data_IF_336447528428
#
_entry.id   IF_336447528428
#
_cell.length_a   1.000
_cell.length_b   1.000
_cell.length_c   1.000
_cell.angle_alpha   90.00
_cell.angle_beta   90.00
_cell.angle_gamma   90.00
#
_symmetry.space_group_name_H-M   'P 1'
#
loop_
_entity.id
_entity.type
_entity.pdbx_description
1 polymer ?
#
# COMPACT_ATOMS: atom_id res chain seq x y z
N UNK A 1 19.08 18.06 6.00
CA UNK A 1 19.59 16.86 6.90
C UNK A 1 19.94 16.11 5.59
N UNK A 2 21.67 15.34 5.71
CA UNK A 2 21.97 14.52 4.42
C UNK A 2 21.31 13.32 4.65
N UNK A 3 20.45 12.51 4.09
CA UNK A 3 19.73 11.55 4.13
C UNK A 3 20.70 10.68 2.96
N UNK A 4 21.33 11.20 2.20
CA UNK A 4 22.12 10.81 0.97
C UNK A 4 23.28 9.90 1.12
N UNK A 5 22.97 9.16 2.06
CA UNK A 5 24.39 8.17 2.81
C UNK A 5 23.91 6.48 2.69
N UNK A 6 23.06 6.18 1.40
CA UNK A 6 23.03 4.88 0.93
C UNK A 6 24.57 4.12 2.48
N UNK A 7 24.21 3.42 2.67
CA UNK A 7 25.16 2.66 3.61
C UNK A 7 25.64 1.81 2.47
N UNK A 8 26.91 1.72 2.22
CA UNK A 8 27.42 0.26 1.33
C UNK A 8 27.28 -0.95 2.07
N UNK A 9 25.76 -1.48 0.95
CA UNK A 9 25.54 -2.80 1.58
C UNK A 9 26.92 -3.74 0.45
N UNK A 10 27.18 -4.65 1.25
CA UNK A 10 27.69 -5.86 0.14
C UNK A 10 26.42 -6.71 -0.04
N UNK A 11 26.48 -7.58 -1.11
CA UNK A 11 25.65 -8.20 -1.71
C UNK A 11 25.72 -9.79 -1.44
N UNK A 12 25.76 -10.90 -1.29
CA UNK A 12 25.61 -11.99 -1.40
C UNK A 12 25.38 -12.57 -2.97
N UNK A 13 23.99 -11.97 -3.57
CA UNK A 13 23.53 -12.57 -4.71
C UNK A 13 23.11 -11.17 -5.44
N UNK A 14 23.19 -11.13 -6.30
CA UNK A 14 22.27 -10.00 -7.27
C UNK A 14 22.18 -10.26 -8.86
N UNK A 15 20.62 -10.25 -8.78
CA UNK A 15 20.09 -10.78 -9.97
C UNK A 15 19.29 -9.41 -11.00
N UNK A 16 20.05 -8.70 -12.37
CA UNK A 16 20.05 -7.73 -12.45
C UNK A 16 19.11 -8.17 -14.14
N UNK A 17 18.66 -7.37 -14.71
CA UNK A 17 17.54 -7.79 -15.97
C UNK A 17 16.94 -8.31 -15.65
N UNK A 18 15.55 -8.79 -16.29
CA UNK A 18 14.37 -9.70 -16.24
C UNK A 18 14.40 -10.68 -17.40
N UNK A 19 14.71 -11.68 -16.69
CA UNK A 19 14.98 -13.15 -17.47
C UNK A 19 14.63 -14.69 -17.15
N UNK A 20 14.53 -15.44 -17.85
CA UNK A 20 14.52 -16.63 -17.15
C UNK A 20 15.02 -16.82 -15.62
N UNK A 21 16.70 -16.98 -16.34
CA UNK A 21 17.93 -17.46 -15.32
C UNK A 21 17.84 -16.02 -14.00
N UNK A 22 17.03 -14.95 -13.85
CA UNK A 22 16.71 -13.82 -12.91
C UNK A 22 15.75 -14.99 -11.98
N UNK A 23 14.76 -15.33 -12.67
CA UNK A 23 13.11 -15.74 -12.24
C UNK A 23 14.02 -17.29 -11.62
N UNK A 24 14.74 -18.11 -12.12
CA UNK A 24 14.95 -18.96 -11.85
C UNK A 24 16.23 -18.95 -10.74
N UNK A 25 17.07 -17.72 -10.60
CA UNK A 25 17.85 -17.25 -9.44
C UNK A 25 17.16 -16.99 -8.08
N UNK A 26 15.83 -16.40 -8.27
CA UNK A 26 14.96 -15.89 -7.05
C UNK A 26 14.48 -17.24 -6.17
N UNK A 27 13.90 -17.75 -7.07
CA UNK A 27 13.27 -19.47 -7.00
C UNK A 27 14.15 -20.15 -6.21
N UNK A 28 15.32 -20.26 -6.69
CA UNK A 28 16.49 -21.09 -5.91
C UNK A 28 17.32 -20.72 -4.82
N UNK A 29 17.26 -19.40 -4.51
CA UNK A 29 17.64 -18.97 -3.12
C UNK A 29 16.66 -18.83 -2.11
N UNK A 30 15.37 -18.68 -2.38
CA UNK A 30 14.13 -18.72 -1.75
C UNK A 30 13.84 -20.53 -1.56
N UNK A 31 14.40 -20.99 -1.74
CA UNK A 31 14.10 -22.57 -1.89
C UNK A 31 12.54 -23.23 -1.92
N UNK A 32 12.33 -22.62 -2.89
CA UNK A 32 10.66 -22.83 -3.27
C UNK A 32 10.22 -23.95 -4.05
N UNK A 33 9.13 -24.34 -3.82
CA UNK A 33 8.74 -25.85 -4.47
C UNK A 33 8.61 -25.39 -6.25
N UNK A 34 8.48 -26.56 -6.74
CA UNK A 34 8.69 -26.52 -8.64
C UNK A 34 7.24 -26.13 -8.71
N UNK A 35 6.38 -25.84 -8.18
CA UNK A 35 5.03 -25.30 -8.46
C UNK A 35 4.93 -23.67 -8.72
N UNK A 36 5.52 -23.57 -7.63
CA UNK A 36 5.94 -21.82 -7.60
C UNK A 36 7.15 -21.58 -8.37
N UNK A 37 8.09 -21.49 -8.47
CA UNK A 37 8.56 -21.83 -10.01
C UNK A 37 7.84 -21.83 -11.56
N UNK A 38 7.44 -23.01 -11.49
CA UNK A 38 6.34 -23.30 -12.80
C UNK A 38 5.67 -21.66 -13.04
N UNK A 39 4.71 -21.31 -11.88
CA UNK A 39 4.01 -20.32 -12.04
C UNK A 39 4.79 -19.12 -12.41
N UNK A 40 5.73 -19.04 -11.50
CA UNK A 40 7.09 -17.42 -12.22
C UNK A 40 6.96 -17.47 -13.55
N UNK A 41 7.71 -18.55 -14.13
CA UNK A 41 7.75 -18.80 -15.24
C UNK A 41 6.84 -18.30 -16.00
N UNK A 42 5.64 -18.92 -16.25
CA UNK A 42 4.19 -18.71 -17.06
C UNK A 42 3.82 -17.40 -16.58
N UNK A 43 4.25 -16.44 -15.73
CA UNK A 43 3.76 -15.16 -15.35
C UNK A 43 5.09 -14.19 -16.13
N UNK A 44 6.31 -14.97 -16.24
CA UNK A 44 7.07 -14.34 -17.47
C UNK A 44 6.63 -14.15 -18.68
N UNK A 45 6.32 -15.50 -18.75
CA UNK A 45 6.01 -15.48 -20.38
C UNK A 45 4.84 -14.54 -20.46
N UNK A 46 3.77 -14.50 -20.16
CA UNK A 46 2.56 -13.55 -19.68
C UNK A 46 2.99 -11.98 -20.40
N UNK A 47 3.97 -11.92 -18.93
CA UNK A 47 4.84 -10.22 -19.40
C UNK A 47 5.06 -9.88 -20.70
N UNK A 48 5.88 -10.59 -20.95
CA UNK A 48 6.57 -10.34 -22.56
C UNK A 48 5.01 -10.48 -23.64
N UNK A 49 3.65 -11.05 -23.52
CA UNK A 49 2.94 -10.92 -24.01
C UNK A 49 1.85 -10.10 -23.83
N UNK A 50 1.90 -8.97 -22.80
CA UNK A 50 0.89 -7.92 -22.56
C UNK A 50 1.61 -6.37 -23.00
N UNK A 51 0.98 -5.86 -23.76
CA UNK A 51 1.29 -4.50 -23.99
C UNK A 51 0.98 -3.50 -22.44
N UNK A 52 1.55 -2.55 -22.79
CA UNK A 52 2.40 -1.63 -21.93
C UNK A 52 0.61 -0.38 -21.77
N UNK A 53 0.39 -0.56 -20.73
CA UNK A 53 -1.11 0.35 -20.76
C UNK A 53 -0.78 1.86 -20.90
N UNK A 54 -1.50 2.17 -21.73
CA UNK A 54 -1.45 3.85 -22.43
C UNK A 54 -2.15 4.89 -21.33
N UNK A 55 -3.03 4.02 -20.82
CA UNK A 55 -3.57 4.89 -19.54
C UNK A 55 -3.03 5.33 -18.39
N UNK A 56 -1.78 4.72 -18.44
CA UNK A 56 -0.84 5.01 -16.79
C UNK A 56 -0.33 6.21 -16.53
N UNK A 57 -0.05 6.50 -15.17
CA UNK A 57 0.92 7.60 -15.20
C UNK A 57 2.54 7.24 -16.23
N UNK A 58 3.01 8.13 -16.04
CA UNK A 58 4.21 8.22 -17.35
C UNK A 58 5.07 6.92 -16.75
N UNK A 59 5.30 6.05 -17.51
CA UNK A 59 5.91 4.83 -16.75
C UNK A 59 6.97 4.11 -17.92
N UNK A 60 6.74 5.03 -19.00
CA UNK A 60 7.64 5.03 -20.49
C UNK A 60 9.26 4.45 -20.04
N UNK A 61 9.96 5.15 -19.29
CA UNK A 61 11.15 5.24 -18.74
C UNK A 61 11.62 4.19 -17.87
N UNK A 62 10.92 3.29 -17.93
CA UNK A 62 11.15 1.81 -17.21
C UNK A 62 12.26 0.99 -18.34
N UNK A 63 13.56 1.08 -17.91
CA UNK A 63 14.15 -0.15 -18.45
C UNK A 63 14.36 -1.34 -17.80
N UNK A 64 13.55 -2.28 -18.01
CA UNK A 64 13.31 -3.69 -17.33
C UNK A 64 14.66 -4.24 -17.29
N UNK A 65 15.55 -4.26 -18.48
CA UNK A 65 16.34 -4.94 -18.66
C UNK A 65 18.11 -4.56 -17.49
N UNK A 66 18.09 -3.32 -17.27
CA UNK A 66 19.03 -2.67 -16.20
C UNK A 66 18.47 -2.65 -15.21
N UNK A 67 17.15 -3.41 -14.85
CA UNK A 67 16.68 -3.23 -12.79
C UNK A 67 17.71 -4.87 -12.46
N UNK A 68 17.45 -3.99 -11.26
CA UNK A 68 17.83 -5.18 -9.93
C UNK A 68 16.60 -5.66 -9.85
N UNK A 69 16.68 -7.27 -9.77
CA UNK A 69 15.21 -7.13 -9.42
C UNK A 69 14.93 -8.16 -7.76
N UNK A 70 16.81 -8.92 -7.81
CA UNK A 70 16.77 -9.62 -6.58
C UNK A 70 18.23 -9.01 -6.13
N UNK A 71 18.17 -8.76 -4.58
CA UNK A 71 19.71 -8.70 -4.09
C UNK A 71 19.56 -8.70 -2.63
N UNK A 72 20.38 -9.87 -2.21
CA UNK A 72 20.53 -10.42 -1.16
C UNK A 72 21.72 -9.55 0.08
N UNK A 73 21.52 -8.99 1.02
CA UNK A 73 23.09 -8.56 1.60
C UNK A 73 23.68 -9.47 2.34
N UNK A 74 24.88 -9.31 2.48
CA UNK A 74 25.70 -10.16 3.56
C UNK A 74 25.48 -9.81 4.89
N UNK A 75 24.86 -10.24 5.52
CA UNK A 75 24.10 -10.03 6.56
C UNK A 75 24.64 -11.24 7.47
N UNK A 76 25.29 -10.84 8.80
CA UNK A 76 25.86 -12.32 9.72
C UNK A 76 24.87 -13.15 9.79
N UNK A 77 25.31 -13.80 10.31
CA UNK A 77 24.50 -15.22 9.94
C UNK A 77 22.65 -15.58 11.21
N UNK A 78 22.74 -14.27 11.12
CA UNK A 78 20.72 -14.28 11.78
C UNK A 78 20.08 -14.03 10.67
N UNK A 79 18.92 -14.47 10.42
CA UNK A 79 18.26 -13.82 9.31
C UNK A 79 17.06 -13.49 10.03
N UNK A 80 16.63 -13.72 10.98
CA UNK A 80 15.61 -12.73 11.85
C UNK A 80 16.11 -12.23 12.98
N UNK A 81 15.52 -10.87 13.26
CA UNK A 81 15.89 -10.71 14.57
C UNK A 81 14.46 -11.09 15.35
N UNK A 82 13.98 -12.13 16.59
CA UNK A 82 13.25 -11.75 17.18
C UNK A 82 12.77 -10.93 18.57
N UNK A 83 13.62 -9.85 18.71
CA UNK A 83 14.28 -8.50 19.39
C UNK A 83 14.56 -7.42 18.97
N UNK A 84 13.97 -6.45 19.30
CA UNK A 84 14.31 -5.16 18.93
C UNK A 84 15.90 -4.88 19.21
N UNK A 85 16.81 -5.37 20.74
CA UNK A 85 17.79 -5.29 21.20
C UNK A 85 18.44 -5.63 19.91
N UNK A 86 18.56 -7.12 19.11
CA UNK A 86 18.76 -7.83 18.08
C UNK A 86 19.10 -7.40 16.54
N UNK A 87 18.44 -6.15 16.42
CA UNK A 87 18.44 -5.44 14.92
C UNK A 87 19.56 -4.58 15.49
N UNK A 88 20.33 -4.45 13.94
CA UNK A 88 21.72 -4.08 13.55
C UNK A 88 21.42 -1.87 14.22
N UNK A 89 22.63 -1.86 14.83
CA UNK A 89 22.11 -0.20 15.16
C UNK A 89 22.10 0.84 14.02
N UNK A 90 22.55 0.30 12.80
CA UNK A 90 22.54 1.25 11.68
C UNK A 90 20.92 1.43 11.18
N UNK A 91 20.49 0.11 11.39
CA UNK A 91 18.86 0.40 11.27
C UNK A 91 17.70 0.71 12.07
N UNK A 92 18.11 0.43 13.16
CA UNK A 92 17.55 1.29 14.50
C UNK A 92 17.49 2.57 14.42
N UNK A 93 18.66 3.22 13.84
CA UNK A 93 18.96 4.16 13.60
C UNK A 93 17.92 5.18 12.66
N UNK A 94 18.30 4.50 11.75
CA UNK A 94 17.26 4.55 10.47
C UNK A 94 15.69 4.46 11.12
N UNK A 95 15.03 3.89 11.14
CA UNK A 95 13.33 3.44 12.13
C UNK A 95 13.35 4.92 13.01
N UNK A 96 14.41 5.14 13.73
CA UNK A 96 14.45 6.40 15.27
C UNK A 96 14.74 7.60 13.89
N UNK A 97 14.94 7.94 12.91
CA UNK A 97 15.38 8.70 11.98
C UNK A 97 13.91 9.43 11.66
N UNK A 98 12.82 8.20 10.96
CA UNK A 98 11.57 7.71 10.90
C UNK A 98 10.39 8.14 11.71
N UNK A 99 10.83 8.12 13.06
CA UNK A 99 9.82 8.28 14.12
C UNK A 99 9.25 7.51 14.63
N UNK A 100 9.65 6.06 14.20
CA UNK A 100 9.02 4.72 14.96
C UNK A 100 9.40 4.58 16.18
N UNK A 101 8.94 4.94 17.14
CA UNK A 101 9.66 5.00 18.61
C UNK A 101 9.66 3.62 18.64
N UNK A 102 10.55 3.05 19.58
CA UNK A 102 10.28 2.25 20.32
C UNK A 102 9.87 1.64 20.76
N UNK A 103 8.87 2.80 21.84
CA UNK A 103 7.59 2.39 22.38
C UNK A 103 6.40 1.95 21.75
N UNK A 104 6.55 2.27 20.57
CA UNK A 104 5.62 2.36 19.45
C UNK A 104 5.25 0.54 19.63
N UNK A 105 6.83 -0.13 19.06
CA UNK A 105 6.98 -1.80 19.06
C UNK A 105 6.69 -2.49 19.82
N UNK A 106 6.22 -2.03 21.07
CA UNK A 106 5.27 -2.35 22.37
C UNK A 106 4.23 -2.22 22.39
N UNK A 107 3.51 -1.11 21.70
CA UNK A 107 1.92 -1.29 22.17
C UNK A 107 1.11 -2.23 20.71
N UNK A 108 2.17 -2.30 19.72
CA UNK A 108 1.51 -2.94 18.67
C UNK A 108 1.20 -4.69 18.70
N UNK A 109 0.39 -5.21 18.82
CA UNK A 109 0.58 -6.78 18.51
C UNK A 109 1.85 -7.36 17.96
N UNK A 110 2.44 -7.01 16.63
CA UNK A 110 3.33 -7.15 15.96
C UNK A 110 3.77 -6.30 15.55
N UNK A 111 5.76 -6.43 15.45
CA UNK A 111 6.00 -5.41 14.46
C UNK A 111 7.43 -5.87 13.31
N UNK A 112 7.13 -6.05 12.13
CA UNK A 112 7.68 -6.88 11.51
C UNK A 112 8.76 -5.46 10.18
N UNK A 113 9.70 -5.63 10.03
CA UNK A 113 10.61 -4.65 9.41
C UNK A 113 11.42 -5.29 8.44
N UNK A 114 11.40 -4.99 7.47
CA UNK A 114 12.12 -5.18 6.40
C UNK A 114 13.55 -3.91 5.61
N UNK A 115 14.48 -4.69 5.55
CA UNK A 115 15.59 -4.13 5.32
C UNK A 115 16.18 -4.84 3.70
N UNK A 116 16.53 -4.03 2.51
CA UNK A 116 16.76 -4.35 0.99
C UNK A 116 16.94 -6.17 0.77
N UNK A 117 15.53 -5.88 0.81
CA UNK A 117 15.02 -7.87 0.48
C UNK A 117 14.77 -8.84 1.50
N UNK A 118 15.54 -8.07 3.05
CA UNK A 118 15.14 -9.51 3.94
C UNK A 118 14.65 -9.11 4.95
N UNK A 119 13.44 -9.61 5.73
CA UNK A 119 12.78 -9.49 6.91
C UNK A 119 14.30 -9.48 7.76
N UNK A 120 14.47 -9.13 8.36
CA UNK A 120 15.78 -8.29 9.59
C UNK A 120 15.04 -8.47 11.21
N UNK A 121 13.60 -7.78 11.14
CA UNK A 121 13.20 -7.94 12.34
C UNK A 121 11.80 -8.49 12.64
N UNK A 122 11.47 -8.82 13.05
CA UNK A 122 9.81 -9.66 13.41
C UNK A 122 9.69 -10.14 14.93
N UNK A 123 8.50 -9.64 15.14
CA UNK A 123 8.18 -9.30 17.05
C UNK A 123 6.58 -9.70 16.99
N UNK A 124 6.39 -10.69 17.62
CA UNK A 124 5.19 -11.40 17.93
C UNK A 124 4.99 -11.56 19.40
N UNK A 125 3.65 -11.41 19.98
CA UNK A 125 3.59 -11.70 21.08
C UNK A 125 2.90 -12.88 21.41
N UNK A 126 3.44 -13.58 22.23
CA UNK A 126 3.54 -15.06 22.49
C UNK A 126 2.19 -15.44 22.74
N UNK A 127 0.91 -14.20 23.40
CA UNK A 127 -0.18 -14.72 23.67
C UNK A 127 -1.71 -14.83 22.35
N UNK A 128 -0.48 -14.39 21.55
CA UNK A 128 -1.22 -14.17 19.69
C UNK A 128 -0.77 -15.65 19.27
N UNK A 129 0.22 -15.54 19.14
CA UNK A 129 0.80 -17.11 18.68
C UNK A 129 0.32 -18.49 19.36
N UNK A 130 -0.23 -18.54 20.21
CA UNK A 130 -1.81 -19.43 21.50
C UNK A 130 -2.35 -19.47 20.83
N UNK A 131 -2.97 -18.36 20.27
CA UNK A 131 -4.34 -18.23 19.60
C UNK A 131 -4.27 -18.26 18.14
N UNK A 132 -3.00 -19.19 17.59
CA UNK A 132 -2.77 -19.51 16.12
C UNK A 132 -2.68 -18.84 15.13
N UNK A 133 -2.47 -17.49 15.22
CA UNK A 133 -2.27 -15.89 14.44
C UNK A 133 -0.84 -16.74 13.68
N UNK A 134 -0.81 -16.66 12.80
CA UNK A 134 0.23 -16.53 11.58
C UNK A 134 0.77 -14.64 11.52
N UNK A 135 2.17 -14.86 11.74
CA UNK A 135 2.35 -13.40 10.78
C UNK A 135 3.52 -13.35 10.43
N UNK A 136 4.38 -13.94 9.31
CA UNK A 136 5.91 -14.52 8.62
C UNK A 136 5.64 -13.83 7.44
N UNK A 137 7.00 -13.81 7.22
CA UNK A 137 7.40 -13.58 5.74
C UNK A 137 6.51 -14.67 5.33
N UNK A 138 6.37 -14.03 3.44
CA UNK A 138 5.59 -14.92 2.83
C UNK A 138 6.64 -16.20 2.11
N UNK A 139 7.77 -15.51 1.99
CA UNK A 139 8.47 -16.71 1.46
C UNK A 139 8.50 -18.33 2.52
N UNK A 140 8.91 -17.31 3.81
CA UNK A 140 8.76 -18.49 5.27
C UNK A 140 7.68 -19.02 5.22
N UNK A 141 6.49 -18.49 5.24
CA UNK A 141 5.48 -19.15 5.48
C UNK A 141 5.00 -20.20 3.91
N UNK A 142 5.79 -20.16 3.06
CA UNK A 142 5.31 -21.04 2.00
C UNK A 142 6.02 -22.42 1.80
N UNK A 143 7.08 -22.28 2.60
CA UNK A 143 7.88 -23.31 3.40
C UNK A 143 6.91 -24.00 4.33
N UNK A 144 6.89 -23.42 5.47
CA UNK A 144 6.23 -24.10 6.59
C UNK A 144 4.64 -24.32 6.56
N UNK A 145 3.49 -23.56 5.78
CA UNK A 145 2.42 -23.47 5.65
C UNK A 145 2.09 -23.83 4.04
N UNK A 146 2.77 -24.65 3.73
CA UNK A 146 2.66 -24.96 1.68
C UNK A 146 1.27 -24.75 1.14
N UNK A 147 0.27 -25.39 1.53
CA UNK A 147 -1.11 -25.45 1.72
C UNK A 147 -1.50 -24.19 1.57
N UNK A 148 -1.46 -23.85 2.79
CA UNK A 148 -2.22 -22.69 3.30
C UNK A 148 -1.92 -21.45 2.36
N UNK A 149 -0.92 -21.22 1.94
CA UNK A 149 -0.29 -20.23 0.68
C UNK A 149 -0.65 -20.82 -0.96
N UNK A 150 -0.87 -22.05 -0.91
CA UNK A 150 -1.04 -22.88 -2.49
C UNK A 150 -2.53 -22.27 -2.62
N UNK A 151 -3.59 -22.32 -1.49
CA UNK A 151 -4.90 -21.86 -1.78
C UNK A 151 -5.12 -20.85 -2.19
N UNK A 152 -4.28 -19.82 -1.42
CA UNK A 152 -4.88 -18.27 -1.87
C UNK A 152 -3.84 -17.74 -2.08
N UNK A 153 -2.51 -18.15 -2.50
CA UNK A 153 -1.80 -17.23 -3.72
C UNK A 153 -1.97 -17.37 -5.14
N UNK A 154 -2.36 -16.02 -5.49
CA UNK A 154 -2.59 -15.72 -7.10
C UNK A 154 -4.05 -16.18 -7.14
N UNK A 155 -4.67 -16.03 -6.08
CA UNK A 155 -6.28 -16.28 -6.69
C UNK A 155 -7.31 -14.99 -7.00
N UNK A 156 -6.73 -13.95 -6.55
CA UNK A 156 -7.93 -12.93 -6.58
C UNK A 156 -6.72 -11.79 -7.53
N UNK A 157 -5.66 -11.66 -7.92
CA UNK A 157 -4.60 -11.01 -8.49
C UNK A 157 -4.08 -11.77 -9.57
N UNK A 158 -4.87 -12.16 -10.81
CA UNK A 158 -3.92 -13.37 -11.49
C UNK A 158 -2.93 -12.49 -12.36
N UNK A 159 -1.83 -13.18 -12.93
CA UNK A 159 -0.94 -12.43 -13.88
C UNK A 159 -1.25 -11.85 -14.60
N UNK A 160 -2.68 -12.22 -15.65
CA UNK A 160 -3.45 -11.44 -16.57
C UNK A 160 -3.87 -10.53 -16.30
N UNK A 161 -3.91 -9.95 -15.28
CA UNK A 161 -4.67 -8.54 -14.86
C UNK A 161 -4.25 -7.64 -15.86
N UNK A 162 -2.85 -7.45 -15.53
CA UNK A 162 -2.17 -6.56 -16.17
C UNK A 162 -0.48 -6.67 -16.40
N UNK A 163 0.08 -6.17 -17.31
CA UNK A 163 1.57 -6.15 -17.22
C UNK A 163 2.52 -6.28 -15.90
N UNK A 164 2.40 -5.11 -14.99
CA UNK A 164 2.36 -5.25 -13.74
C UNK A 164 2.78 -6.56 -12.74
N UNK A 165 1.33 -6.93 -12.88
CA UNK A 165 0.79 -7.99 -12.17
C UNK A 165 1.37 -9.35 -12.65
N UNK A 166 1.96 -9.17 -13.92
CA UNK A 166 2.18 -10.61 -14.66
C UNK A 166 3.77 -10.34 -14.20
N UNK A 167 4.43 -9.15 -14.42
CA UNK A 167 6.01 -8.54 -13.70
C UNK A 167 6.46 -9.30 -12.14
N UNK A 168 5.02 -8.36 -11.32
CA UNK A 168 5.12 -9.12 -10.00
C UNK A 168 5.06 -10.28 -9.49
N UNK A 169 4.31 -11.46 -10.10
CA UNK A 169 4.12 -12.72 -10.43
C UNK A 169 5.50 -13.47 -10.57
N UNK A 170 5.99 -12.86 -11.91
CA UNK A 170 7.47 -13.62 -12.00
C UNK A 170 8.93 -13.30 -11.05
N UNK A 171 8.70 -12.06 -10.11
CA UNK A 171 9.62 -11.65 -9.43
C UNK A 171 9.33 -11.24 -8.33
N UNK A 172 8.14 -11.50 -7.43
CA UNK A 172 8.27 -11.11 -5.92
C UNK A 172 9.09 -12.17 -5.29
N UNK A 173 9.57 -11.40 -3.84
CA UNK A 173 10.57 -12.13 -3.57
C UNK A 173 10.53 -12.25 -1.97
N UNK A 174 9.50 -11.10 -1.42
CA UNK A 174 8.90 -11.40 -0.08
C UNK A 174 7.74 -10.82 0.00
N UNK A 175 7.46 -10.54 1.58
CA UNK A 175 5.91 -9.76 1.69
C UNK A 175 5.50 -10.53 2.74
N UNK A 176 4.23 -9.93 3.80
CA UNK A 176 3.94 -10.79 4.71
C UNK A 176 2.34 -11.31 4.72
N UNK A 177 2.84 -12.40 5.04
CA UNK A 177 1.68 -13.57 5.52
C UNK A 177 1.28 -13.13 7.14
N UNK A 178 -0.34 -13.29 6.51
CA UNK A 178 -1.25 -12.73 7.75
C UNK A 178 -2.59 -13.80 7.67
N UNK A 179 -2.50 -14.75 8.77
CA UNK A 179 -3.38 -15.50 9.61
C UNK A 179 -4.20 -15.47 10.23
N UNK A 180 -5.65 -15.54 10.03
CA UNK A 180 -6.25 -14.95 11.47
C UNK A 180 -7.08 -16.11 11.67
N UNK A 181 -7.42 -17.00 12.57
CA UNK A 181 -8.60 -18.05 12.99
C UNK A 181 -9.74 -17.38 13.32
N UNK A 182 -10.64 -18.30 13.37
CA UNK A 182 -11.96 -17.86 13.76
C UNK A 182 -11.45 -17.83 15.29
N UNK A 183 -12.78 -16.54 15.37
CA UNK A 183 -13.22 -16.14 16.15
C UNK A 183 -12.09 -15.16 16.77
N UNK A 184 -11.03 -15.04 16.26
CA UNK A 184 -9.80 -14.17 17.11
C UNK A 184 -9.87 -12.78 16.90
N UNK A 185 -10.24 -12.15 17.65
CA UNK A 185 -10.39 -10.75 17.44
C UNK A 185 -8.85 -10.12 17.80
N UNK A 186 -8.27 -9.22 17.38
CA UNK A 186 -7.19 -8.62 17.71
C UNK A 186 -7.58 -7.39 18.16
N UNK A 187 -7.23 -6.91 19.40
CA UNK A 187 -7.05 -5.56 20.17
C UNK A 187 -6.34 -4.21 19.28
N UNK A 188 -5.26 -4.64 18.95
CA UNK A 188 -4.33 -4.16 18.61
C UNK A 188 -3.96 -4.45 17.22
N UNK A 189 -3.46 -3.48 15.94
CA UNK A 189 -2.66 -3.51 15.18
C UNK A 189 -1.63 -4.49 14.81
N UNK A 190 -1.72 -5.29 13.58
CA UNK A 190 -0.44 -5.60 13.09
C UNK A 190 0.15 -4.78 12.25
N UNK A 191 1.25 -4.49 12.81
CA UNK A 191 2.47 -3.37 11.38
C UNK A 191 3.46 -4.46 10.96
N UNK A 192 3.19 -3.92 9.21
CA UNK A 192 4.43 -4.03 8.83
C UNK A 192 5.15 -2.76 8.22
N UNK A 193 6.75 -2.64 8.25
CA UNK A 193 7.66 -1.42 8.14
C UNK A 193 8.33 -1.45 6.91
N UNK A 194 8.25 -1.51 5.69
CA UNK A 194 8.83 -1.52 4.68
C UNK A 194 9.92 -0.28 4.27
N UNK A 195 11.29 -0.59 4.07
CA UNK A 195 12.18 0.97 3.62
C UNK A 195 13.15 0.34 2.22
N UNK A 196 12.76 0.74 1.25
CA UNK A 196 14.00 1.09 0.37
C UNK A 196 15.25 1.86 0.80
N UNK A 197 16.68 1.02 0.40
CA UNK A 197 17.57 1.63 1.09
C UNK A 197 18.65 1.34 -0.05
N UNK A 198 18.53 0.87 -0.74
CA UNK A 198 19.22 0.43 -2.30
C UNK A 198 19.59 1.51 -3.55
N UNK A 199 20.26 1.78 -4.06
CA UNK A 199 20.18 2.70 -5.62
C UNK A 199 20.22 1.40 -6.70
N UNK A 200 19.10 1.62 -7.73
CA UNK A 200 18.48 1.09 -8.76
C UNK A 200 17.60 -0.24 -8.58
N UNK A 201 17.14 -0.04 -7.40
CA UNK A 201 16.42 -1.23 -6.90
C UNK A 201 14.67 -1.15 -6.86
N UNK A 202 14.31 -2.09 -7.34
CA UNK A 202 12.60 -2.79 -7.72
C UNK A 202 12.53 -3.45 -6.06
N UNK A 203 11.43 -3.18 -5.15
CA UNK A 203 11.03 -4.12 -4.55
C UNK A 203 9.57 -4.62 -5.11
N UNK A 204 9.38 -6.16 -4.94
CA UNK A 204 8.16 -6.46 -5.22
C UNK A 204 7.77 -7.32 -4.45
N UNK A 205 6.47 -6.67 -3.41
CA UNK A 205 6.20 -7.30 -2.33
C UNK A 205 4.94 -8.02 -2.44
N UNK A 206 4.69 -9.38 -2.16
CA UNK A 206 3.47 -9.88 -2.14
C UNK A 206 2.60 -9.97 -0.54
N UNK A 207 1.75 -9.20 -0.42
CA UNK A 207 0.98 -9.90 1.11
C UNK A 207 -0.36 -10.43 0.98
N UNK A 208 -0.18 -11.67 1.99
CA UNK A 208 -1.40 -12.35 1.42
C UNK A 208 -2.17 -12.18 3.59
N UNK A 209 -3.11 -11.98 3.14
CA UNK A 209 -3.64 -11.58 4.62
C UNK A 209 -5.03 -12.76 4.43
N UNK A 210 -5.34 -13.23 5.41
CA UNK A 210 -6.64 -14.20 5.61
C UNK A 210 -7.30 -14.24 6.48
N UNK A 211 -8.49 -13.46 6.87
CA UNK A 211 -9.34 -13.83 8.01
C UNK A 211 -10.62 -14.64 7.98
N UNK A 212 -10.15 -15.53 9.02
CA UNK A 212 -11.26 -16.68 9.55
C UNK A 212 -12.58 -16.32 9.72
N UNK A 213 -13.84 -17.27 9.82
CA UNK A 213 -15.09 -16.95 10.24
C UNK A 213 -14.73 -15.98 12.05
N UNK A 214 -15.88 -14.64 11.76
CA UNK A 214 -15.72 -13.91 12.68
C UNK A 214 -14.94 -13.50 14.06
N UNK A 215 -13.40 -13.61 12.76
CA UNK A 215 -12.09 -13.12 13.45
C UNK A 215 -12.34 -11.08 12.96
N UNK A 216 -11.47 -10.74 13.67
CA UNK A 216 -11.62 -9.16 13.79
C UNK A 216 -9.79 -8.90 13.38
N UNK A 217 -9.02 -7.62 12.75
CA UNK A 217 -8.36 -7.55 12.78
C UNK A 217 -7.88 -5.99 11.96
N UNK A 218 -6.88 -5.30 12.29
CA UNK A 218 -6.40 -4.24 11.61
C UNK A 218 -4.64 -4.49 11.41
N UNK A 219 -4.42 -4.08 10.39
CA UNK A 219 -3.05 -4.02 9.60
C UNK A 219 -2.59 -3.08 9.02
N UNK A 220 -1.60 -2.64 9.83
CA UNK A 220 -0.83 -0.74 9.35
C UNK A 220 0.18 -1.38 8.40
N UNK A 221 0.41 -0.79 7.28
CA UNK A 221 2.09 -0.62 6.56
C UNK A 221 2.23 0.39 6.36
N UNK A 222 3.60 0.50 6.75
CA UNK A 222 4.34 1.74 6.70
C UNK A 222 5.32 1.63 5.35
N UNK A 223 5.32 2.84 4.43
CA UNK A 223 6.21 2.14 3.43
C UNK A 223 7.56 3.31 3.18
N UNK A 224 8.53 3.55 3.05
CA UNK A 224 9.47 5.08 2.61
C UNK A 224 10.48 4.81 1.85
N UNK A 225 10.96 5.77 1.47
CA UNK A 225 12.29 5.64 0.44
C UNK A 225 12.79 6.66 0.39
N UNK A 226 14.29 6.98 1.23
CA UNK A 226 15.13 8.36 0.88
C UNK A 226 15.03 8.86 -0.78
N UNK A 227 15.32 9.77 -0.63
CA UNK A 227 15.44 10.34 -2.09
C UNK A 227 17.03 9.82 -2.44
N UNK A 228 16.98 9.20 -3.81
CA UNK A 228 18.29 8.58 -4.50
C UNK A 228 18.38 9.61 -5.74
N UNK A 229 19.51 9.66 -6.61
CA UNK A 229 19.68 10.35 -7.58
C UNK A 229 19.20 9.20 -9.13
N UNK A 230 18.63 8.30 -8.71
CA UNK A 230 18.00 7.69 -9.47
C UNK A 230 17.09 7.21 -9.35
N UNK A 231 15.93 6.89 -10.48
CA UNK A 231 14.58 6.29 -10.39
C UNK A 231 14.83 4.69 -9.76
N UNK A 232 13.55 4.65 -8.83
CA UNK A 232 13.12 3.33 -8.04
C UNK A 232 12.09 3.04 -8.66
N UNK A 233 11.84 1.96 -8.35
CA UNK A 233 10.58 1.29 -8.51
C UNK A 233 10.05 0.54 -7.12
N UNK A 234 8.54 0.87 -6.60
CA UNK A 234 8.23 -0.30 -5.67
C UNK A 234 6.51 -0.93 -6.11
N UNK A 235 6.66 -2.11 -6.48
CA UNK A 235 5.45 -2.64 -6.63
C UNK A 235 4.67 -3.78 -5.95
N UNK A 236 3.47 -3.80 -5.35
CA UNK A 236 3.20 -4.48 -4.29
C UNK A 236 1.85 -4.84 -5.22
N UNK A 237 1.92 -6.07 -4.78
CA UNK A 237 0.46 -6.97 -4.77
C UNK A 237 -0.09 -7.03 -3.34
N UNK A 238 -1.45 -7.15 -3.09
CA UNK A 238 -1.86 -7.31 -1.62
C UNK A 238 -3.19 -8.17 -2.30
N UNK A 239 -2.90 -9.71 -1.51
CA UNK A 239 -4.58 -10.32 -1.73
C UNK A 239 -4.89 -10.53 -0.02
N UNK A 240 -6.30 -10.00 -0.24
CA UNK A 240 -6.94 -10.19 1.06
C UNK A 240 -8.23 -11.13 0.99
N UNK A 241 -8.29 -11.85 1.88
CA UNK A 241 -9.53 -13.28 2.24
C UNK A 241 -10.41 -12.92 3.11
N UNK A 242 -11.43 -12.52 3.19
CA UNK A 242 -12.39 -11.77 4.49
C UNK A 242 -13.82 -12.48 4.40
N UNK A 243 -13.32 -13.78 5.54
CA UNK A 243 -14.55 -14.47 5.67
C UNK A 243 -15.92 -14.62 6.24
N UNK A 244 -16.88 -15.62 6.58
CA UNK A 244 -18.00 -15.00 6.99
C UNK A 244 -18.19 -14.43 8.55
N UNK A 245 -18.76 -13.13 8.63
CA UNK A 245 -18.55 -12.35 9.78
C UNK A 245 -17.23 -11.72 10.15
N UNK A 246 -16.06 -11.72 9.78
CA UNK A 246 -14.81 -11.02 10.44
C UNK A 246 -15.09 -9.38 9.66
N UNK A 247 -14.03 -8.85 10.21
CA UNK A 247 -13.70 -7.37 10.08
C UNK A 247 -11.97 -7.35 9.87
N UNK A 248 -12.03 -6.60 8.69
CA UNK A 248 -11.01 -6.40 8.49
C UNK A 248 -10.43 -4.76 7.69
N UNK A 249 -9.63 -4.23 8.09
CA UNK A 249 -9.38 -2.86 8.04
C UNK A 249 -7.69 -3.00 7.89
N UNK A 250 -7.47 -2.14 6.23
CA UNK A 250 -5.94 -2.62 6.35
C UNK A 250 -5.48 -1.18 5.88
N UNK A 251 -4.71 -0.67 6.37
CA UNK A 251 -4.55 0.64 6.40
C UNK A 251 -2.86 1.14 5.98
N UNK A 252 -1.80 1.62 5.03
CA UNK A 252 -0.98 2.00 4.55
C UNK A 252 -0.95 3.70 4.23
N UNK A 253 0.41 3.57 4.99
CA UNK A 253 0.95 4.93 5.00
C UNK A 253 2.11 4.78 3.98
N UNK A 254 2.56 5.35 2.51
CA UNK A 254 3.18 5.59 2.25
C UNK A 254 3.80 7.19 1.83
N UNK A 255 5.34 6.72 2.17
CA UNK A 255 6.21 8.24 2.32
C UNK A 255 7.64 7.91 1.08
N UNK A 256 7.19 8.43 0.00
CA UNK A 256 8.34 7.56 -0.84
C UNK A 256 8.64 9.20 -1.33
N UNK A 257 9.92 9.05 -1.90
CA UNK A 257 10.49 10.03 -2.44
C UNK A 257 10.10 10.00 -4.29
N UNK A 258 10.38 11.73 -4.11
CA UNK A 258 10.09 12.17 -5.76
C UNK A 258 10.54 11.52 -6.85
N UNK A 259 11.62 10.44 -6.71
CA UNK A 259 12.05 9.74 -8.09
C UNK A 259 12.17 8.26 -7.26
N UNK A 260 10.20 8.47 -7.22
CA UNK A 260 10.08 6.13 -6.45
C UNK A 260 8.50 6.23 -7.55
N UNK A 261 8.76 5.38 -8.59
CA UNK A 261 7.51 4.73 -9.32
C UNK A 261 6.81 3.77 -8.34
N UNK A 262 5.63 4.16 -7.81
CA UNK A 262 5.25 2.98 -6.80
C UNK A 262 3.69 2.12 -7.37
N UNK A 263 4.09 1.12 -7.39
CA UNK A 263 2.73 0.71 -8.25
C UNK A 263 2.27 -0.73 -7.80
N UNK A 264 0.99 -0.36 -7.13
CA UNK A 264 0.45 -1.58 -6.30
C UNK A 264 -0.60 -1.52 -6.47
N UNK A 265 -1.26 -3.04 -6.53
CA UNK A 265 -2.11 -3.61 -6.71
C UNK A 265 -3.17 -4.62 -5.82
N UNK A 266 -3.84 -3.80 -4.53
CA UNK A 266 -4.14 -4.28 -3.73
C UNK A 266 -6.20 -4.88 -3.92
N UNK A 267 -6.34 -6.21 -3.62
CA UNK A 267 -8.00 -6.62 -4.11
C UNK A 267 -8.03 -7.69 -2.51
N UNK A 268 -9.11 -7.43 -2.67
CA UNK A 268 -9.69 -8.20 -1.06
C UNK A 268 -11.24 -8.67 -1.99
N UNK A 269 -11.35 -10.04 -1.48
CA UNK A 269 -12.65 -10.84 -1.70
C UNK A 269 -13.28 -10.26 -0.32
N UNK A 270 -14.67 -10.24 -0.30
CA UNK A 270 -15.57 -9.91 1.05
C UNK A 270 -16.57 -11.23 1.00
N UNK A 271 -16.78 -12.10 1.87
CA UNK A 271 -17.98 -12.74 2.09
C UNK A 271 -19.06 -12.72 2.85
N UNK A 272 -19.73 -13.25 3.10
CA UNK A 272 -21.19 -13.01 4.01
C UNK A 272 -21.49 -11.94 4.92
N UNK A 273 -22.34 -11.02 5.49
CA UNK A 273 -22.48 -10.18 6.33
C UNK A 273 -20.96 -9.30 7.11
N UNK A 274 -19.88 -8.84 6.06
CA UNK A 274 -18.53 -8.61 6.34
C UNK A 274 -18.40 -7.33 6.03
N UNK A 275 -17.07 -6.23 6.28
CA UNK A 275 -16.46 -5.35 6.22
C UNK A 275 -15.13 -5.52 5.64
N UNK A 276 -14.92 -4.76 4.87
CA UNK A 276 -13.51 -4.74 4.30
C UNK A 276 -13.56 -2.56 4.30
N UNK A 277 -12.26 -2.26 5.42
CA UNK A 277 -12.12 -1.12 5.41
C UNK A 277 -10.32 -0.93 4.67
N UNK A 278 -10.41 0.14 3.60
CA UNK A 278 -9.25 -0.08 3.02
C UNK A 278 -9.33 2.09 4.05
N UNK A 279 -7.96 2.39 4.19
CA UNK A 279 -7.27 3.32 4.77
C UNK A 279 -6.14 3.52 4.58
N UNK A 280 -5.83 4.24 3.29
CA UNK A 280 -4.71 5.07 2.81
C UNK A 280 -4.28 6.31 2.53
N UNK A 281 -2.76 6.35 2.52
CA UNK A 281 -2.43 7.22 2.55
C UNK A 281 -0.91 7.76 1.42
N UNK A 282 -1.03 8.51 0.54
CA UNK A 282 0.08 8.36 -0.55
C UNK A 282 0.62 10.19 -0.77
N UNK A 283 2.02 9.82 -1.00
CA UNK A 283 2.79 10.96 -0.77
C UNK A 283 4.26 10.89 -1.71
N UNK A 284 4.17 11.41 -2.28
CA UNK A 284 5.65 12.65 -2.70
C UNK A 284 5.93 11.07 -3.81
N UNK A 285 5.85 9.72 -4.29
CA UNK A 285 6.06 9.19 -5.36
C UNK A 285 6.28 10.09 -6.80
N UNK A 286 7.12 9.67 -7.63
CA UNK A 286 7.09 10.33 -8.81
C UNK A 286 5.61 9.82 -9.67
N UNK A 287 5.55 8.97 -9.69
CA UNK A 287 4.58 8.19 -10.44
C UNK A 287 3.96 7.11 -9.32
N UNK A 288 2.70 7.52 -9.28
CA UNK A 288 1.62 6.21 -8.34
C UNK A 288 0.59 5.88 -9.67
N UNK A 289 0.31 4.40 -9.32
CA UNK A 289 -0.24 3.44 -9.50
C UNK A 289 -0.80 2.76 -7.89
N UNK A 290 -2.24 2.92 -7.42
CA UNK A 290 -2.10 2.43 -6.00
C UNK A 290 -4.07 2.31 -6.76
N UNK A 291 -4.01 1.17 -6.72
CA UNK A 291 -5.66 0.41 -7.33
C UNK A 291 -6.17 -0.71 -6.36
N UNK A 292 -6.29 -0.41 -5.10
CA UNK A 292 -7.52 -0.66 -4.14
C UNK A 292 -8.32 -1.59 -4.46
N UNK A 293 -9.06 -2.64 -4.52
CA UNK A 293 -10.14 -3.37 -5.10
C UNK A 293 -10.85 -4.10 -4.17
N UNK A 294 -12.54 -3.76 -4.17
CA UNK A 294 -13.27 -4.98 -3.27
C UNK A 294 -14.24 -5.63 -4.06
N UNK A 295 -14.44 -7.34 -4.40
CA UNK A 295 -15.16 -7.88 -4.31
C UNK A 295 -16.10 -7.91 -3.53
N UNK A 296 -17.38 -7.57 -3.36
CA UNK A 296 -18.61 -8.11 -3.10
C UNK A 296 -19.07 -9.34 -3.29
N UNK A 297 -19.30 -10.59 -3.13
CA UNK A 297 -19.66 -11.74 -3.28
C UNK A 297 -20.78 -12.15 -2.80
N UNK A 298 -21.10 -11.63 -1.65
CA UNK A 298 -22.13 -12.18 -0.85
C UNK A 298 -22.88 -11.58 -0.03
N UNK A 299 -24.18 -11.99 0.21
CA UNK A 299 -24.98 -10.89 0.96
C UNK A 299 -24.56 -10.43 1.91
N UNK A 300 -25.01 -8.84 1.94
CA UNK A 300 -24.48 -7.76 3.02
C UNK A 300 -23.01 -7.36 3.54
N UNK A 301 -22.16 -8.14 2.63
CA UNK A 301 -20.83 -7.80 2.81
C UNK A 301 -21.11 -5.92 2.12
N UNK A 302 -19.86 -5.76 2.75
CA UNK A 302 -19.45 -4.04 2.81
C UNK A 302 -17.96 -3.97 2.10
N UNK A 303 -17.91 -2.52 1.53
CA UNK A 303 -16.55 -2.03 1.58
C UNK A 303 -16.54 -0.37 2.08
N UNK A 304 -15.65 -0.24 3.12
CA UNK A 304 -15.27 1.42 3.12
C UNK A 304 -13.92 1.84 2.75
N UNK A 305 -13.97 2.91 1.98
CA UNK A 305 -12.42 2.93 1.18
C UNK A 305 -12.45 4.51 1.48
N UNK A 306 -11.15 4.43 2.47
CA UNK A 306 -11.46 5.97 2.74
C UNK A 306 -9.63 6.70 2.40
N UNK A 307 -9.12 7.67 1.62
CA UNK A 307 -8.09 7.68 1.15
C UNK A 307 -8.11 9.25 0.80
N UNK A 308 -6.12 9.70 1.30
CA UNK A 308 -5.80 10.93 0.52
C UNK A 308 -4.55 10.82 0.09
N UNK A 309 -4.79 11.42 -1.13
CA UNK A 309 -3.60 11.48 -1.96
C UNK A 309 -3.17 13.06 -1.87
N UNK A 310 -1.67 13.37 -2.12
CA UNK A 310 -1.01 14.88 -2.28
C UNK A 310 -0.26 14.89 -3.14
N UNK A 311 -0.16 15.57 -4.65
CA UNK A 311 0.45 15.41 -5.68
C UNK A 311 0.84 17.20 -4.92
N UNK A 312 2.43 17.26 -5.39
CA UNK A 312 3.37 18.34 -5.36
C UNK A 312 4.02 17.94 -6.95
N UNK A 313 5.49 19.12 -6.59
CA UNK A 313 6.06 19.55 -7.84
C UNK A 313 6.58 18.09 -8.49
N UNK A 314 6.38 17.67 -9.71
CA UNK A 314 7.35 16.72 -10.58
C UNK A 314 6.46 15.18 -10.04
N UNK A 315 5.23 15.01 -9.53
CA UNK A 315 4.16 14.08 -8.98
C UNK A 315 3.00 13.81 -10.31
N UNK A 316 3.34 12.80 -10.72
CA UNK A 316 2.02 12.05 -11.78
C UNK A 316 1.43 10.91 -10.54
N UNK A 317 -0.01 11.74 -9.97
CA UNK A 317 -0.66 10.61 -8.84
C UNK A 317 -1.82 10.04 -9.57
N UNK A 318 -1.98 8.66 -10.68
CA UNK A 318 -3.39 8.14 -10.57
C UNK A 318 -3.63 7.02 -9.49
N UNK A 319 -4.36 7.02 -9.06
CA UNK A 319 -4.77 6.42 -7.94
C UNK A 319 -6.56 6.46 -8.06
N UNK A 320 -7.19 4.78 -7.62
CA UNK A 320 -8.63 4.53 -7.33
C UNK A 320 -8.97 3.97 -6.50
N UNK A 321 -10.46 4.40 -6.49
CA UNK A 321 -10.65 2.97 -5.65
C UNK A 321 -12.08 1.89 -6.21
N UNK A 322 -11.81 0.60 -6.73
CA UNK A 322 -13.02 -0.17 -7.50
C UNK A 322 -13.67 -0.74 -6.64
N UNK A 323 -15.01 -0.86 -6.62
CA UNK A 323 -15.93 -2.09 -5.77
C UNK A 323 -16.78 -2.66 -6.85
N UNK A 324 -16.73 -4.15 -6.82
CA UNK A 324 -17.21 -5.04 -7.38
C UNK A 324 -18.42 -5.54 -6.86
N UNK A 325 -19.77 -4.96 -7.25
CA UNK A 325 -20.97 -5.69 -6.34
C UNK A 325 -21.16 -7.08 -7.04
N UNK A 326 -21.29 -8.24 -6.67
CA UNK A 326 -21.56 -9.30 -7.22
C UNK A 326 -23.21 -10.08 -6.73
N UNK A 327 -23.83 -9.89 -5.51
CA UNK A 327 -24.52 -10.34 -4.80
C UNK A 327 -25.15 -9.14 -4.25
N UNK A 328 -27.02 -9.69 -3.64
CA UNK A 328 -27.45 -8.48 -3.23
C UNK A 328 -27.21 -7.87 -1.72
N UNK A 329 -27.40 -6.80 -1.53
CA UNK A 329 -27.93 -6.40 0.01
C UNK A 329 -26.30 -6.01 0.18
N UNK A 330 -25.53 -5.40 -0.76
CA UNK A 330 -23.99 -5.29 -0.50
C UNK A 330 -24.36 -3.81 -0.33
N UNK A 331 -23.34 -3.11 0.17
CA UNK A 331 -23.12 -1.46 0.28
C UNK A 331 -22.01 -1.58 0.28
N UNK A 332 -21.37 -0.06 -0.83
CA UNK A 332 -20.02 0.25 -0.17
C UNK A 332 -19.91 2.11 0.02
N UNK A 333 -18.72 2.64 0.42
CA UNK A 333 -18.76 3.69 0.40
C UNK A 333 -17.17 4.36 0.23
N UNK A 334 -17.17 5.28 -0.45
CA UNK A 334 -15.76 5.59 -1.39
C UNK A 334 -15.61 7.07 -0.61
N UNK A 335 -14.72 7.67 0.08
CA UNK A 335 -14.34 8.90 0.53
C UNK A 335 -12.91 9.00 -0.22
N UNK A 336 -12.80 10.06 -1.31
CA UNK A 336 -11.78 10.94 -1.49
C UNK A 336 -11.34 11.97 -1.13
N UNK A 337 -10.19 12.48 -0.31
CA UNK A 337 -9.53 13.56 -0.04
C UNK A 337 -8.05 13.35 -1.09
N UNK A 338 -8.20 14.97 -1.94
CA UNK A 338 -6.97 15.34 -2.73
C UNK A 338 -6.39 16.49 -2.75
N UNK A 339 -5.09 16.36 -2.25
CA UNK A 339 -4.87 17.89 -2.57
C UNK A 339 -3.27 18.42 -3.63
N UNK A 340 -3.59 19.14 -4.37
CA UNK A 340 -3.23 19.81 -5.74
C UNK A 340 -2.25 21.10 -5.15
N UNK A 341 -1.07 20.84 -5.20
CA UNK A 341 -0.29 22.07 -5.26
C UNK A 341 0.82 22.17 -6.29
N UNK A 342 1.91 22.90 -6.05
CA UNK A 342 3.02 23.52 -7.16
C UNK A 342 2.75 22.93 -8.67
N UNK A 343 1.53 23.26 -9.27
CA UNK A 343 1.29 22.76 -10.71
C UNK A 343 1.24 21.71 -11.03
N UNK A 344 0.79 20.73 -10.08
CA UNK A 344 0.66 19.30 -10.69
C UNK A 344 -0.65 18.79 -10.49
N UNK A 345 -0.69 17.35 -11.32
CA UNK A 345 -2.26 16.94 -11.05
C UNK A 345 -2.63 15.73 -10.55
N UNK A 346 -3.66 15.54 -9.78
CA UNK A 346 -4.18 14.57 -9.04
C UNK A 346 -5.18 14.36 -9.76
N UNK A 347 -4.84 12.84 -10.26
CA UNK A 347 -6.24 11.74 -10.84
C UNK A 347 -6.55 10.87 -9.78
N UNK A 348 -7.87 11.03 -9.63
CA UNK A 348 -8.97 10.74 -8.86
C UNK A 348 -9.43 9.27 -9.56
N UNK A 349 -9.51 7.97 -9.66
CA UNK A 349 -10.41 7.33 -10.53
C UNK A 349 -11.43 6.80 -9.48
N UNK A 350 -12.34 6.27 -9.71
CA UNK A 350 -13.25 5.17 -8.85
C UNK A 350 -14.38 4.57 -9.90
N UNK A 351 -14.69 3.13 -9.66
CA UNK A 351 -15.46 2.38 -10.21
C UNK A 351 -16.62 1.41 -9.29
N UNK A 352 -17.56 1.80 -9.67
CA UNK A 352 -18.63 1.25 -9.18
C UNK A 352 -19.44 -0.09 -9.84
N UNK A 353 -18.91 -1.39 -10.19
CA UNK A 353 -19.41 -2.40 -10.97
C UNK A 353 -20.91 -3.08 -9.79
N UNK A 354 -21.91 -3.07 -11.18
CA UNK A 354 -23.26 -4.11 -9.90
C UNK A 354 -23.45 -4.63 -10.70
N UNK A 355 -23.20 -5.94 -10.80
CA UNK A 355 -23.87 -7.23 -11.87
C UNK A 355 -25.11 -7.27 -11.37
N UNK A 356 -26.12 -7.88 -13.34
CA UNK A 356 -27.42 -8.00 -13.12
C UNK A 356 -28.20 -9.02 -11.63
N UNK A 357 -27.59 -9.65 -11.09
CA UNK A 357 -28.12 -10.16 -9.98
C UNK A 357 -28.01 -9.20 -8.74
N UNK A 358 -26.87 -8.58 -8.66
CA UNK A 358 -26.78 -7.58 -7.23
C UNK A 358 -27.63 -6.60 -7.38
N UNK A 359 -28.92 -7.53 -5.93
CA UNK A 359 -30.49 -6.85 -5.51
C UNK A 359 -30.03 -5.50 -4.87
N UNK A 360 -30.30 -4.26 -4.92
CA UNK A 360 -30.19 -3.67 -2.81
C UNK A 360 -29.30 -3.08 -3.30
N UNK A 361 -28.34 -3.14 -3.83
CA UNK A 361 -26.75 -2.35 -3.57
C UNK A 361 -27.17 -0.79 -3.10
N UNK A 362 -26.31 -0.59 -2.43
CA UNK A 362 -26.48 0.72 -1.91
C UNK A 362 -24.65 1.44 -1.92
N UNK A 363 -24.60 2.17 -3.22
CA UNK A 363 -23.01 2.94 -3.13
C UNK A 363 -23.26 4.68 -2.71
N UNK A 364 -22.10 5.23 -2.25
CA UNK A 364 -22.31 6.25 -1.75
C UNK A 364 -20.62 6.60 -2.25
N UNK A 365 -20.19 7.70 -3.11
CA UNK A 365 -19.07 8.06 -3.44
C UNK A 365 -18.87 9.80 -3.34
N UNK A 366 -17.93 9.67 -2.07
CA UNK A 366 -17.52 11.32 -2.10
C UNK A 366 -16.11 11.67 -2.77
N UNK A 367 -15.88 13.20 -3.70
CA UNK A 367 -14.38 12.93 -3.80
C UNK A 367 -14.39 14.66 -3.41
N UNK A 368 -13.70 14.96 -2.74
CA UNK A 368 -13.12 16.41 -2.21
C UNK A 368 -11.98 16.91 -2.63
N UNK A 369 -11.63 17.49 -3.49
CA UNK A 369 -10.26 18.30 -4.00
C UNK A 369 -9.96 19.30 -3.04
N UNK A 370 -8.86 19.65 -2.91
CA UNK A 370 -8.35 20.93 -2.35
C UNK A 370 -7.34 21.59 -3.37
N UNK A 371 -7.19 22.75 -3.73
CA UNK A 371 -6.23 23.09 -4.92
C UNK A 371 -5.45 24.42 -4.21
N UNK A 372 -4.33 24.44 -3.76
CA UNK A 372 -3.17 25.03 -3.01
C UNK A 372 -2.86 26.02 -3.97
N UNK A 373 -3.02 26.59 -5.17
CA UNK A 373 -2.34 27.15 -6.08
C UNK A 373 -3.31 27.56 -7.38
N UNK A 374 -3.19 28.11 -8.63
CA UNK A 374 -3.74 28.81 -9.61
C UNK A 374 -3.47 27.92 -10.60
N UNK A 375 -2.80 27.15 -10.54
CA UNK A 375 -2.35 26.09 -11.53
C UNK A 375 -2.38 24.62 -11.42
N UNK A 376 -2.40 24.03 -10.34
CA UNK A 376 -2.59 22.96 -10.36
C UNK A 376 -4.30 22.45 -10.40
N UNK A 377 -4.28 21.18 -10.79
CA UNK A 377 -5.38 20.30 -11.36
C UNK A 377 -5.94 19.19 -10.54
N UNK A 378 -7.01 19.25 -9.90
CA UNK A 378 -7.86 17.67 -9.51
C UNK A 378 -8.55 17.42 -10.23
N UNK A 379 -8.49 16.05 -11.18
CA UNK A 379 -9.11 15.42 -11.43
C UNK A 379 -9.70 14.13 -11.04
N UNK A 380 -11.41 14.10 -11.17
CA UNK A 380 -12.07 12.80 -10.74
C UNK A 380 -12.86 12.06 -11.84
N UNK A 381 -12.67 11.03 -12.10
CA UNK A 381 -13.13 10.16 -13.58
C UNK A 381 -13.93 9.13 -12.69
N UNK A 382 -15.11 9.10 -13.10
CA UNK A 382 -16.53 8.08 -12.82
C UNK A 382 -16.30 6.98 -13.55
N UNK A 383 -16.62 5.79 -13.08
CA UNK A 383 -16.94 4.41 -13.75
C UNK A 383 -18.24 4.25 -13.04
N UNK A 384 -19.42 3.95 -13.68
CA UNK A 384 -19.97 3.07 -12.98
C UNK A 384 -21.02 2.16 -14.06
N UNK A 385 -20.51 1.31 -13.99
CA UNK A 385 -20.97 -0.29 -14.81
C UNK A 385 -22.35 -0.54 -13.93
N UNK A 386 -23.42 -0.30 -13.87
CA UNK A 386 -24.86 -0.95 -13.25
C UNK A 386 -25.64 -1.17 -14.06
N UNK A 387 -25.66 -2.89 -13.55
CA UNK A 387 -26.68 -3.50 -14.26
C UNK A 387 -27.94 -3.72 -13.51
N UNK A 388 -28.60 -3.39 -12.81
CA UNK A 388 -29.25 -3.84 -11.58
C UNK A 388 -30.29 -2.54 -11.17
N UNK A 389 -31.65 -2.27 -11.43
CA UNK A 389 -32.51 -1.34 -11.70
C UNK A 389 -32.90 -1.27 -10.27
N UNK A 390 -32.71 -1.87 -9.10
CA UNK A 390 -32.48 -1.98 -7.06
C UNK A 390 -31.45 -1.01 -7.09
N UNK A 391 -30.24 -1.46 -7.60
CA UNK A 391 -29.19 -0.16 -7.03
C UNK A 391 -29.39 0.92 -6.96
N UNK A 392 -29.53 1.91 -5.34
CA UNK A 392 -29.17 2.82 -5.21
C UNK A 392 -27.69 3.41 -5.30
N UNK A 393 -27.11 4.33 -6.00
CA UNK A 393 -26.00 5.23 -5.97
C UNK A 393 -25.83 6.64 -6.45
N UNK A 394 -25.18 7.30 -4.99
CA UNK A 394 -25.04 8.34 -5.40
C UNK A 394 -23.21 8.93 -5.44
N UNK A 395 -22.72 9.67 -6.17
CA UNK A 395 -21.92 10.52 -5.97
C UNK A 395 -21.95 11.85 -6.06
N UNK A 396 -20.87 12.36 -4.99
CA UNK A 396 -20.93 13.71 -4.92
C UNK A 396 -19.22 14.45 -5.33
N UNK A 397 -19.08 15.66 -5.84
CA UNK A 397 -17.45 15.96 -6.24
C UNK A 397 -17.73 17.50 -5.72
N UNK A 398 -16.32 17.33 -5.19
CA UNK A 398 -16.42 19.12 -4.90
C UNK A 398 -14.88 19.55 -5.07
N UNK A 399 -14.45 20.83 -5.68
CA UNK A 399 -13.40 21.04 -5.83
C UNK A 399 -12.77 22.71 -5.43
N UNK A 400 -12.07 23.11 -4.36
CA UNK A 400 -11.94 24.05 -3.97
C UNK A 400 -10.62 24.72 -3.75
N UNK A 401 -10.16 25.91 -3.95
CA UNK A 401 -9.34 26.54 -3.75
C UNK A 401 -9.34 27.06 -2.46
N UNK A 402 -8.12 27.31 -1.83
CA UNK A 402 -7.79 27.22 -0.11
C UNK A 402 -8.60 28.86 -0.49
N UNK A 403 -9.47 29.11 0.77
CA UNK A 403 -10.02 30.87 0.91
C UNK A 403 -8.74 31.62 1.50
N UNK A 404 -8.35 32.17 0.57
CA UNK A 404 -7.38 33.41 1.42
C UNK A 404 -7.80 34.60 2.03
N UNK A 405 -9.36 34.78 2.55
CA UNK A 405 -9.71 35.29 3.44
C UNK A 405 -9.61 34.25 5.26
N UNK A 406 -10.01 32.99 4.59
CA UNK A 406 -9.64 32.63 6.01
C UNK A 406 -8.02 32.22 6.33
N UNK A 407 -6.90 32.06 5.18
CA UNK A 407 -5.53 32.16 5.70
C UNK A 407 -4.81 33.59 6.23
N UNK A 408 -5.70 34.44 5.43
CA UNK A 408 -5.50 35.89 6.18
C UNK A 408 -5.94 35.74 7.31
N UNK A 409 -7.31 35.69 7.49
CA UNK A 409 -7.54 35.74 9.27
C UNK A 409 -6.71 34.84 10.00
N UNK A 410 -5.90 33.75 9.84
CA UNK A 410 -5.29 33.24 11.04
C UNK A 410 -3.99 33.77 11.07
N UNK A 411 -3.84 34.66 9.59
CA UNK A 411 -2.55 35.28 9.50
C UNK A 411 -2.35 36.79 10.49
N UNK A 412 -3.71 37.51 10.15
CA UNK A 412 -4.29 38.51 11.39
C UNK A 412 -4.07 38.12 13.17
N UNK A 413 -3.97 36.85 13.60
CA UNK A 413 -3.85 36.22 14.79
C UNK A 413 -2.50 35.63 15.26
N UNK A 414 -1.47 36.52 13.87
CA UNK A 414 -0.12 36.17 14.20
C UNK A 414 0.82 35.21 13.72
N UNK A 415 -0.49 34.28 12.77
CA UNK A 415 0.10 32.79 12.82
C UNK A 415 0.49 33.14 11.45
N UNK A 416 2.11 32.65 11.00
CA UNK A 416 2.53 32.54 9.59
C UNK A 416 2.12 31.48 8.28
N UNK A 417 2.17 32.24 7.34
CA UNK A 417 1.39 32.05 6.16
C UNK A 417 1.24 30.56 5.58
N UNK A 418 2.49 30.37 6.15
CA UNK A 418 3.03 28.42 5.33
C UNK A 418 2.23 27.97 6.86
N UNK A 419 2.27 28.04 7.82
CA UNK A 419 1.25 27.18 9.15
C UNK A 419 0.54 27.63 9.10
N UNK A 420 -0.40 28.69 8.98
CA UNK A 420 -1.65 28.93 8.28
C UNK A 420 -2.25 28.19 7.27
N UNK A 421 -1.50 27.25 6.11
CA UNK A 421 -1.87 26.91 5.14
C UNK A 421 -1.71 25.24 5.63
N UNK A 422 -0.94 24.88 6.50
CA UNK A 422 -0.62 23.55 7.19
C UNK A 422 -2.21 23.33 7.63
N UNK A 423 -2.16 24.44 8.85
CA UNK A 423 -3.84 24.10 9.48
C UNK A 423 -4.63 24.06 8.72
N UNK A 424 -5.42 24.52 7.60
CA UNK A 424 -6.54 24.52 6.49
C UNK A 424 -6.16 23.06 6.26
N UNK A 425 -5.09 22.82 5.39
CA UNK A 425 -4.70 21.31 4.84
C UNK A 425 -4.78 20.43 6.11
N UNK A 426 -4.55 20.02 6.92
CA UNK A 426 -4.64 19.30 8.36
C UNK A 426 -6.37 19.18 8.75
N UNK A 427 -7.07 20.08 8.66
CA UNK A 427 -8.28 20.26 8.68
C UNK A 427 -9.27 19.52 7.95
N UNK A 428 -8.82 19.64 6.34
CA UNK A 428 -9.27 19.42 5.38
C UNK A 428 -9.23 17.52 5.25
N UNK A 429 -8.15 17.25 5.85
CA UNK A 429 -8.20 15.90 6.01
C UNK A 429 -8.02 15.10 7.17
N UNK A 430 -8.86 15.79 8.35
CA UNK A 430 -8.67 15.49 9.45
C UNK A 430 -9.50 14.22 9.95
N UNK A 431 -10.68 13.79 8.79
CA UNK A 431 -11.13 12.67 9.01
C UNK A 431 -11.28 11.52 8.71
N UNK A 432 -9.87 11.95 7.86
CA UNK A 432 -8.79 10.75 7.70
C UNK A 432 -7.70 10.35 9.05
N UNK A 433 -7.50 11.18 8.89
CA UNK A 433 -5.81 11.02 9.85
C UNK A 433 -6.70 10.52 11.48
N UNK A 434 -7.85 10.71 11.98
CA UNK A 434 -8.73 10.14 13.02
C UNK A 434 -8.76 8.66 12.91
N UNK A 435 -8.82 8.03 11.82
CA UNK A 435 -9.02 6.78 11.55
C UNK A 435 -7.53 6.27 11.73
N UNK A 436 -6.42 6.48 11.58
CA UNK A 436 -4.69 6.03 11.73
C UNK A 436 -4.45 5.90 13.21
N UNK A 437 -3.23 5.51 14.21
CA UNK A 437 -2.56 5.61 15.22
C UNK A 437 -2.65 6.61 15.61
N UNK A 438 -2.31 6.92 16.58
CA UNK A 438 -1.97 8.76 16.79
C UNK A 438 -0.38 8.80 16.96
N UNK A 439 0.50 8.08 16.27
CA UNK A 439 2.12 7.80 15.49
C UNK A 439 1.75 8.08 14.38
N UNK A 440 0.78 7.45 13.49
CA UNK A 440 0.87 8.03 12.34
C UNK A 440 0.29 9.24 11.63
N UNK A 441 -0.84 9.72 12.71
CA UNK A 441 -1.11 10.70 13.16
C UNK A 441 -0.64 11.95 12.96
N UNK A 442 0.33 11.73 14.11
CA UNK A 442 1.14 12.73 14.10
C UNK A 442 2.40 12.88 13.01
N UNK A 443 3.00 11.79 12.54
CA UNK A 443 3.84 11.83 11.52
C UNK A 443 3.40 12.23 10.23
N UNK A 444 2.12 12.17 10.08
CA UNK A 444 1.26 12.57 8.87
C UNK A 444 1.32 14.11 9.14
N UNK A 445 1.01 15.01 10.28
CA UNK A 445 0.92 16.16 10.39
C UNK A 445 2.05 17.04 10.16
N UNK A 446 3.31 16.00 10.72
CA UNK A 446 4.05 16.23 10.45
C UNK A 446 4.73 16.84 9.09
N UNK A 447 4.63 15.90 8.41
CA UNK A 447 4.64 15.94 6.79
C UNK A 447 4.00 16.60 6.05
N UNK A 448 2.68 16.84 6.62
CA UNK A 448 1.96 18.47 5.52
C UNK A 448 2.83 19.73 6.55
N UNK A 449 3.07 19.97 7.66
CA UNK A 449 4.25 20.99 7.93
C UNK A 449 4.94 21.03 6.93
N UNK A 450 6.17 19.81 7.11
CA UNK A 450 7.21 19.79 5.76
C UNK A 450 6.76 20.61 4.69
N UNK A 451 5.92 19.91 4.14
CA UNK A 451 5.33 20.15 2.82
C UNK A 451 5.18 21.57 2.79
N UNK A 452 4.00 22.29 3.33
CA UNK A 452 3.71 23.33 3.17
C UNK A 452 5.07 24.56 3.79
N UNK A 453 6.01 24.04 4.35
CA UNK A 453 7.30 24.84 4.45
C UNK A 453 8.04 24.84 3.36
N UNK A 454 7.88 24.03 2.67
CA UNK A 454 8.78 24.24 1.24
C UNK A 454 10.36 23.57 1.36
N UNK A 455 10.20 22.76 2.94
CA UNK A 455 11.16 21.79 3.21
C UNK A 455 11.64 20.55 2.86
N UNK A 456 10.73 20.00 2.23
CA UNK A 456 10.32 18.78 2.01
C UNK A 456 11.18 18.57 0.66
N UNK A 457 12.69 18.33 0.68
CA UNK A 457 13.58 17.18 -0.24
C UNK A 457 13.78 18.53 -1.52
#
# INVERSE_FOLDING_TARGET
MDLDKANKVEYELYLKGLSEDTVRGISSDLWEPEWMLNKRLESLKIFYSLEMPHYWPHISDLDFDNIVYYAKPKIGSKTYANDWNDVPEEIKSTFLKLWIPESEAKYLAWAWGQFDSTAIYHKIKEVWKEKGIIFEDLSHALLEYPDLVKDHFMRIVPPTDHKFAALHWAVWSWGSFVYIPKWVKLDQPLQAYFRMNTFLWWQFEHTIIILEDESEAQYIEGCSAPKYNQLSLHAWCVEIYVWKWAKMRYSSVENWSTNTYNLNTKRAIVDDNWIMEWVWWNLWSWATMLYPCSILQWDWSKSDNLSVVMASTWQDQDVWAKVIHLWKNTSSNIVSKSISLNWWINTYRWIVKVWKNAENVVCAVNCDALILDENSVSKTIPLIDCNNASALISHEASAGKVDENQVFYLMSRGIPREKAMSLLVNWFVSSVIRQLPLEYAGELNRLIELEMEGSVW
#
